data_IF_339506158943
#
_entry.id   IF_339506158943
#
_cell.length_a   1.000
_cell.length_b   1.000
_cell.length_c   1.000
_cell.angle_alpha   90.00
_cell.angle_beta   90.00
_cell.angle_gamma   90.00
#
_symmetry.space_group_name_H-M   'P 1'
#
loop_
_entity.id
_entity.type
_entity.pdbx_description
1 polymer ?
#
# COMPACT_ATOMS: atom_id res chain seq x y z
N UNK A 1 -5.76 -3.72 -12.79
CA UNK A 1 -7.19 -3.48 -12.57
C UNK A 1 -7.53 -4.14 -13.99
N UNK A 2 -8.49 -5.20 -13.90
CA UNK A 2 -9.10 -5.89 -15.25
C UNK A 2 -9.56 -4.81 -16.06
N UNK A 3 -9.92 -5.37 -17.48
CA UNK A 3 -9.88 -4.02 -18.23
C UNK A 3 -11.30 -4.64 -18.86
N UNK A 4 -12.23 -5.38 -18.09
CA UNK A 4 -13.20 -6.20 -18.50
C UNK A 4 -14.56 -5.62 -18.41
N UNK A 5 -15.39 -5.01 -18.78
CA UNK A 5 -16.81 -4.13 -18.32
C UNK A 5 -17.98 -5.23 -18.18
N UNK A 6 -18.50 -5.01 -17.43
CA UNK A 6 -19.65 -5.79 -16.37
C UNK A 6 -20.61 -5.83 -17.45
N UNK A 7 -20.65 -5.00 -19.22
CA UNK A 7 -21.26 -5.53 -19.83
C UNK A 7 -20.69 -6.75 -20.83
N UNK A 8 -19.31 -6.72 -20.80
CA UNK A 8 -18.55 -7.63 -21.65
C UNK A 8 -17.65 -8.55 -20.64
N UNK A 9 -17.79 -9.08 -19.54
CA UNK A 9 -17.13 -10.43 -19.22
C UNK A 9 -15.97 -10.84 -19.86
N UNK A 10 -16.12 -11.15 -21.11
CA UNK A 10 -15.05 -12.54 -22.40
C UNK A 10 -15.83 -13.52 -21.46
N UNK A 11 -14.54 -14.18 -21.20
CA UNK A 11 -14.31 -15.88 -21.45
C UNK A 11 -15.09 -16.04 -19.50
N UNK A 12 -16.01 -15.73 -19.45
CA UNK A 12 -16.37 -15.99 -17.61
C UNK A 12 -17.75 -17.03 -17.89
N UNK A 13 -17.60 -17.99 -17.64
CA UNK A 13 -18.71 -18.99 -17.41
C UNK A 13 -20.41 -18.08 -17.30
N UNK A 14 -21.31 -18.47 -17.85
CA UNK A 14 -22.58 -17.86 -17.94
C UNK A 14 -23.27 -18.14 -16.79
N UNK A 15 -22.71 -19.44 -15.72
CA UNK A 15 -23.09 -19.63 -14.50
C UNK A 15 -22.80 -18.86 -13.45
N UNK A 16 -21.61 -17.54 -13.51
CA UNK A 16 -21.24 -17.07 -12.97
C UNK A 16 -22.17 -15.44 -12.75
N UNK A 17 -23.12 -15.35 -13.95
CA UNK A 17 -24.30 -14.50 -14.07
C UNK A 17 -25.65 -14.97 -13.44
N UNK A 18 -25.69 -16.63 -12.84
CA UNK A 18 -26.55 -16.81 -12.45
C UNK A 18 -26.96 -16.92 -11.31
N UNK A 19 -25.42 -16.31 -10.55
CA UNK A 19 -25.60 -16.63 -8.93
C UNK A 19 -25.12 -14.88 -8.93
N UNK A 20 -26.19 -14.22 -7.88
CA UNK A 20 -25.94 -13.14 -7.15
C UNK A 20 -24.61 -12.41 -6.46
N UNK A 21 -24.16 -13.23 -6.38
CA UNK A 21 -22.94 -13.72 -5.07
C UNK A 21 -21.68 -13.64 -5.73
N UNK A 22 -21.75 -14.05 -6.99
CA UNK A 22 -20.29 -14.05 -8.01
C UNK A 22 -20.93 -13.39 -9.11
N UNK A 23 -21.68 -13.12 -9.44
CA UNK A 23 -21.70 -11.63 -10.00
C UNK A 23 -20.97 -10.40 -9.28
N UNK A 24 -20.74 -10.38 -8.14
CA UNK A 24 -20.66 -9.37 -7.52
C UNK A 24 -18.58 -9.41 -7.27
N UNK A 25 -18.15 -10.68 -7.83
CA UNK A 25 -16.64 -10.76 -8.52
C UNK A 25 -16.32 -9.75 -9.47
N UNK A 26 -17.46 -9.72 -10.34
CA UNK A 26 -17.07 -8.95 -11.82
C UNK A 26 -17.20 -7.06 -11.73
N UNK A 27 -17.19 -6.97 -10.21
CA UNK A 27 -17.00 -5.63 -10.02
C UNK A 27 -16.25 -4.68 -9.95
N UNK A 28 -15.66 -4.01 -11.11
CA UNK A 28 -14.14 -3.18 -10.87
C UNK A 28 -13.97 -2.93 -9.47
N UNK A 29 -12.35 -3.17 -9.46
CA UNK A 29 -11.99 -2.75 -8.09
C UNK A 29 -12.15 -1.49 -7.57
N UNK A 30 -12.39 -0.11 -8.46
CA UNK A 30 -12.44 1.10 -8.52
C UNK A 30 -13.89 1.29 -8.15
N UNK A 31 -15.23 0.78 -8.22
CA UNK A 31 -16.15 0.58 -8.36
C UNK A 31 -16.22 0.16 -6.51
N UNK A 32 -15.84 -0.87 -6.13
CA UNK A 32 -15.49 -1.19 -4.77
C UNK A 32 -14.87 -0.26 -3.97
N UNK A 33 -13.95 0.46 -4.43
CA UNK A 33 -13.22 1.69 -3.80
C UNK A 33 -14.35 2.67 -3.38
N UNK A 34 -15.53 3.07 -4.06
CA UNK A 34 -16.52 3.79 -3.69
C UNK A 34 -17.25 3.76 -3.20
N UNK A 35 -17.79 1.93 -2.89
CA UNK A 35 -18.83 1.13 -2.34
C UNK A 35 -18.31 1.70 -0.87
N UNK A 36 -16.69 1.48 -0.33
CA UNK A 36 -16.09 2.03 0.56
C UNK A 36 -16.18 2.77 1.10
N UNK A 37 -15.88 4.09 0.37
CA UNK A 37 -15.92 5.55 0.57
C UNK A 37 -17.22 5.56 1.18
N UNK A 38 -18.21 5.15 0.55
CA UNK A 38 -19.55 5.43 0.55
C UNK A 38 -20.19 5.01 1.92
N UNK A 39 -19.91 3.50 2.12
CA UNK A 39 -20.91 2.73 3.14
C UNK A 39 -19.96 3.27 4.43
N UNK A 40 -18.78 3.45 4.51
CA UNK A 40 -18.26 3.45 5.77
C UNK A 40 -17.39 5.19 5.99
N UNK A 41 -17.47 6.23 5.30
CA UNK A 41 -18.21 7.81 5.65
C UNK A 41 -16.75 8.35 5.31
N UNK A 42 -15.63 7.54 4.17
CA UNK A 42 -14.46 7.97 3.82
C UNK A 42 -14.38 8.95 3.03
N UNK A 43 -14.45 10.45 3.48
CA UNK A 43 -14.63 11.56 2.52
C UNK A 43 -13.76 11.84 1.94
N UNK A 44 -13.75 12.17 0.64
CA UNK A 44 -12.70 12.88 0.02
C UNK A 44 -11.44 13.17 0.21
N UNK A 45 -11.79 14.16 1.30
CA UNK A 45 -10.26 15.19 2.29
C UNK A 45 -9.48 14.15 3.09
N UNK A 46 -10.57 12.99 3.39
CA UNK A 46 -9.84 11.87 4.22
C UNK A 46 -8.87 11.04 2.87
N UNK A 47 -9.35 10.64 2.02
CA UNK A 47 -8.43 9.82 0.87
C UNK A 47 -7.47 10.83 0.14
N UNK A 48 -7.78 12.11 -0.31
CA UNK A 48 -6.76 12.91 -0.67
C UNK A 48 -5.30 13.41 0.30
N UNK A 49 -5.81 13.65 2.08
CA UNK A 49 -4.66 13.44 2.77
C UNK A 49 -3.89 12.41 2.57
N UNK A 50 -4.46 10.98 2.74
CA UNK A 50 -3.90 9.75 2.63
C UNK A 50 -2.81 9.82 1.88
N UNK A 51 -3.31 10.08 0.46
CA UNK A 51 -2.37 10.28 -0.84
C UNK A 51 -1.61 11.15 -0.64
N UNK A 52 -1.65 12.38 -0.31
CA UNK A 52 -0.36 12.81 -0.07
C UNK A 52 0.26 12.83 0.67
N UNK A 53 0.17 11.98 1.95
CA UNK A 53 1.32 11.47 3.26
C UNK A 53 1.58 10.95 2.52
N UNK A 54 0.94 9.81 1.37
CA UNK A 54 2.23 8.74 0.88
C UNK A 54 3.04 9.44 -0.27
N UNK A 55 2.52 10.28 -1.23
CA UNK A 55 3.65 11.38 -2.07
C UNK A 55 4.39 12.21 -1.56
N UNK A 56 4.04 13.12 -0.75
CA UNK A 56 5.38 13.49 -0.09
C UNK A 56 6.66 13.50 0.78
N UNK A 57 7.84 14.62 0.60
CA UNK A 57 8.74 15.03 1.61
C UNK A 57 8.25 15.76 2.33
N UNK A 58 8.78 15.55 4.05
CA UNK A 58 8.39 16.67 4.66
C UNK A 58 9.73 17.58 5.11
N UNK A 59 9.61 18.39 4.30
CA UNK A 59 10.25 19.23 4.29
C UNK A 59 10.17 20.51 5.41
N UNK A 60 11.12 20.07 6.43
CA UNK A 60 11.06 21.09 7.83
C UNK A 60 12.32 22.22 7.24
N UNK A 61 11.84 22.70 6.54
CA UNK A 61 12.74 24.25 6.20
C UNK A 61 12.07 25.43 5.58
N UNK A 62 11.50 26.05 6.93
CA UNK A 62 10.35 26.88 6.82
C UNK A 62 9.74 27.67 8.00
N UNK A 63 10.60 28.07 8.67
CA UNK A 63 9.94 29.01 9.66
C UNK A 63 9.13 28.79 10.79
N UNK A 64 9.64 28.82 12.28
CA UNK A 64 8.92 29.13 13.58
C UNK A 64 8.39 30.93 13.03
N UNK A 65 7.06 30.22 12.67
CA UNK A 65 5.82 31.82 13.65
C UNK A 65 4.80 30.82 13.58
N UNK A 66 5.10 31.15 14.97
CA UNK A 66 3.12 30.73 15.72
C UNK A 66 2.32 31.14 14.99
N UNK A 67 1.16 29.94 14.26
CA UNK A 67 0.10 30.56 14.05
C UNK A 67 -0.84 29.46 15.26
N UNK A 68 -1.66 30.53 15.67
CA UNK A 68 -2.49 30.03 16.73
C UNK A 68 -3.48 28.56 16.44
N UNK A 69 -3.06 27.54 17.01
CA UNK A 69 -3.53 26.51 17.55
C UNK A 69 -5.23 26.62 18.00
N UNK A 70 -5.99 27.11 16.76
CA UNK A 70 -7.86 27.28 17.37
C UNK A 70 -8.63 26.85 16.38
N UNK A 71 -9.40 25.69 16.59
CA UNK A 71 -10.55 25.36 15.34
C UNK A 71 -9.53 24.57 14.20
N UNK A 72 -9.57 23.20 14.42
CA UNK A 72 -9.76 21.85 13.45
C UNK A 72 -10.22 21.43 14.52
N UNK A 73 -11.67 20.19 14.25
CA UNK A 73 -11.87 19.59 15.15
C UNK A 73 -11.05 18.58 15.52
N UNK A 74 -10.80 17.69 16.59
CA UNK A 74 -10.26 16.27 16.05
C UNK A 74 -10.84 14.82 15.40
N UNK A 75 -9.89 14.82 14.06
CA UNK A 75 -9.65 14.60 13.68
C UNK A 75 -8.63 14.24 12.17
N UNK A 76 -7.62 13.47 12.47
CA UNK A 76 -6.43 13.61 11.17
C UNK A 76 -5.64 14.49 10.94
N UNK A 77 -4.82 15.04 12.30
CA UNK A 77 -3.25 15.54 12.46
C UNK A 77 -2.26 14.46 12.40
N UNK A 78 -1.71 15.42 10.78
CA UNK A 78 -0.70 14.28 10.54
C UNK A 78 0.36 14.65 11.28
N UNK A 79 1.18 13.60 12.07
CA UNK A 79 2.24 13.32 13.13
C UNK A 79 3.53 14.10 12.01
N UNK A 80 3.82 14.44 12.96
CA UNK A 80 5.20 15.23 12.93
C UNK A 80 5.90 14.73 12.35
N UNK A 81 6.50 13.20 11.57
CA UNK A 81 7.86 12.95 11.42
C UNK A 81 7.87 11.27 11.01
N UNK A 82 6.78 10.79 9.93
CA UNK A 82 6.87 9.58 9.63
C UNK A 82 7.29 9.89 8.20
N UNK A 83 8.87 9.20 7.77
CA UNK A 83 9.47 9.46 6.39
C UNK A 83 8.23 9.24 5.23
N UNK A 84 8.06 9.79 4.20
CA UNK A 84 7.70 9.36 2.91
C UNK A 84 8.67 8.95 1.89
N UNK A 85 7.65 8.80 0.58
CA UNK A 85 8.11 8.31 -0.86
C UNK A 85 9.20 9.35 -0.82
N UNK A 86 8.91 10.37 -1.54
CA UNK A 86 9.87 11.21 -1.77
C UNK A 86 11.04 11.80 -1.11
N UNK A 87 10.87 11.98 0.05
CA UNK A 87 11.78 12.13 1.28
C UNK A 87 12.86 10.64 1.45
N UNK A 88 12.08 9.37 1.36
CA UNK A 88 13.05 7.87 0.93
C UNK A 88 13.77 8.16 0.07
N UNK A 89 13.38 8.13 -0.77
CA UNK A 89 14.13 8.36 -2.07
C UNK A 89 15.23 8.90 -2.16
N UNK A 90 15.16 10.44 -1.70
CA UNK A 90 15.97 11.43 -1.80
C UNK A 90 17.14 11.17 -0.70
N UNK A 91 16.47 10.28 0.37
CA UNK A 91 17.98 9.65 1.35
C UNK A 91 18.35 8.84 1.06
N UNK A 92 18.17 8.29 -0.27
CA UNK A 92 18.38 6.62 -0.65
C UNK A 92 17.99 5.66 0.10
N UNK A 93 16.97 5.41 0.79
CA UNK A 93 16.37 3.89 1.78
C UNK A 93 15.84 3.30 0.87
N UNK A 94 15.64 3.18 -0.50
CA UNK A 94 15.54 2.06 -1.33
C UNK A 94 16.39 1.63 -1.74
N UNK A 95 18.04 1.98 -1.60
CA UNK A 95 19.41 1.38 -2.09
C UNK A 95 19.95 0.41 -2.34
N UNK A 96 18.94 -0.20 -1.06
CA UNK A 96 19.15 -1.60 -0.61
C UNK A 96 18.47 -2.59 -0.86
N UNK A 97 17.41 -2.14 -1.47
CA UNK A 97 16.19 -3.16 -2.04
C UNK A 97 16.07 -3.10 -3.20
N UNK A 98 16.48 -1.84 -4.17
CA UNK A 98 16.23 -1.84 -5.45
C UNK A 98 17.15 -2.34 -5.84
N UNK A 99 16.96 -3.21 -7.40
CA UNK A 99 18.01 -3.94 -8.39
C UNK A 99 18.24 -2.88 -9.54
N UNK A 100 19.00 -2.10 -9.89
CA UNK A 100 18.94 -1.84 -10.73
C UNK A 100 18.34 -2.64 -12.45
N UNK A 101 17.74 -1.93 -13.42
CA UNK A 101 17.55 -2.44 -14.71
C UNK A 101 17.74 -2.15 -15.64
N UNK A 102 18.67 -2.67 -16.33
CA UNK A 102 19.09 -1.99 -17.48
C UNK A 102 18.03 -2.26 -18.73
N UNK A 103 17.98 -1.57 -19.39
CA UNK A 103 16.29 -2.53 -20.01
C UNK A 103 16.47 -0.82 -21.81
N UNK A 104 15.74 -1.37 -22.67
CA UNK A 104 15.67 -0.45 -23.86
C UNK A 104 14.47 0.05 -23.90
N UNK A 105 13.95 1.41 -24.06
CA UNK A 105 12.76 2.11 -24.17
C UNK A 105 13.09 2.55 -25.89
N UNK A 106 11.98 2.99 -26.22
CA UNK A 106 11.62 3.45 -27.23
C UNK A 106 10.98 4.78 -27.61
N UNK A 107 11.42 6.23 -27.72
CA UNK A 107 10.63 7.50 -27.69
C UNK A 107 9.87 7.56 -28.48
N UNK A 108 9.37 8.36 -28.85
CA UNK A 108 7.80 8.95 -29.39
C UNK A 108 8.45 8.95 -31.38
N UNK A 109 9.79 9.21 -31.19
CA UNK A 109 10.25 8.90 -32.39
C UNK A 109 10.68 7.92 -33.57
N UNK A 110 10.39 7.14 -32.46
CA UNK A 110 10.55 5.21 -32.95
C UNK A 110 12.19 5.31 -32.24
N UNK A 111 13.22 5.87 -32.04
CA UNK A 111 14.40 5.55 -32.11
C UNK A 111 14.36 4.84 -30.40
N UNK A 112 15.55 3.56 -30.14
CA UNK A 112 16.05 2.71 -29.01
C UNK A 112 16.79 3.26 -28.25
N UNK A 113 17.01 3.78 -27.56
CA UNK A 113 17.80 4.10 -26.10
C UNK A 113 18.02 3.06 -24.67
N UNK A 114 19.20 2.86 -24.54
CA UNK A 114 19.63 2.38 -23.55
C UNK A 114 19.25 2.92 -22.05
N UNK A 115 18.52 2.52 -21.26
CA UNK A 115 18.94 3.66 -20.03
C UNK A 115 18.83 2.57 -18.75
N UNK A 116 19.02 2.95 -17.69
CA UNK A 116 19.18 1.92 -16.33
C UNK A 116 18.06 2.57 -15.55
N UNK A 117 16.80 1.70 -14.83
CA UNK A 117 16.25 2.15 -13.96
C UNK A 117 16.42 1.72 -12.71
N UNK A 118 16.73 3.45 -11.94
CA UNK A 118 17.18 2.57 -10.49
C UNK A 118 16.01 3.28 -9.57
N UNK A 119 15.62 3.89 -9.60
CA UNK A 119 14.24 4.88 -8.66
C UNK A 119 12.91 4.59 -9.26
N UNK A 120 11.87 4.37 -8.00
CA UNK A 120 10.36 4.55 -8.44
C UNK A 120 10.18 6.28 -9.11
N UNK A 121 9.62 5.68 -10.71
CA UNK A 121 8.95 6.51 -11.23
C UNK A 121 7.82 7.31 -11.10
N UNK A 122 6.94 6.23 -10.04
CA UNK A 122 5.52 7.15 -9.89
C UNK A 122 5.86 8.09 -8.61
N UNK A 123 6.68 8.27 -7.86
CA UNK A 123 6.54 9.48 -6.82
C UNK A 123 6.58 11.06 -7.48
N UNK A 124 5.41 11.83 -6.96
CA UNK A 124 5.28 12.96 -7.95
C UNK A 124 5.79 13.77 -6.45
N UNK A 125 6.63 14.48 -5.84
CA UNK A 125 6.89 15.28 -4.75
C UNK A 125 6.55 16.49 -4.86
N UNK A 126 5.54 17.13 -6.10
CA UNK A 126 4.93 18.04 -6.16
C UNK A 126 3.37 18.29 -5.93
N UNK A 127 3.05 16.83 -5.51
CA UNK A 127 1.27 16.98 -5.22
C UNK A 127 1.46 17.82 -4.15
N UNK A 128 0.21 18.19 -3.93
CA UNK A 128 -0.42 18.94 -3.35
C UNK A 128 -1.74 18.63 -3.22
N UNK A 129 -2.48 19.37 -2.24
CA UNK A 129 -4.13 18.76 -1.37
C UNK A 129 -5.40 19.38 -2.67
N UNK A 130 -4.57 20.65 -2.55
CA UNK A 130 -4.92 21.62 -4.23
C UNK A 130 -5.11 21.13 -5.41
N UNK A 131 -4.34 20.12 -5.92
CA UNK A 131 -4.01 19.47 -7.22
C UNK A 131 -4.41 18.47 -6.88
N UNK A 132 -4.86 17.34 -6.39
CA UNK A 132 -5.37 16.24 -5.43
C UNK A 132 -6.96 16.68 -5.37
N UNK A 133 -7.41 17.54 -4.96
CA UNK A 133 -8.82 18.19 -5.12
C UNK A 133 -9.40 18.64 -6.21
N UNK A 134 -8.44 18.85 -7.44
CA UNK A 134 -9.07 19.51 -8.57
C UNK A 134 -9.05 17.91 -9.51
N UNK A 135 -8.64 17.06 -9.14
CA UNK A 135 -8.72 15.37 -9.82
C UNK A 135 -10.37 15.00 -10.02
N UNK A 136 -10.74 15.14 -11.32
CA UNK A 136 -11.91 14.64 -11.34
C UNK A 136 -12.15 12.66 -10.84
N UNK A 137 -13.27 12.32 -10.23
CA UNK A 137 -13.59 11.00 -10.31
C UNK A 137 -13.25 9.94 -11.05
N UNK A 138 -12.51 9.03 -10.74
CA UNK A 138 -11.98 7.88 -11.93
C UNK A 138 -13.36 7.09 -12.36
N UNK A 139 -14.16 6.83 -11.73
CA UNK A 139 -14.76 5.27 -11.56
C UNK A 139 -16.62 5.80 -11.69
N UNK A 140 -16.74 6.97 -10.97
CA UNK A 140 -18.20 7.07 -10.59
C UNK A 140 -18.69 8.44 -10.95
N UNK A 141 -19.51 9.35 -11.58
CA UNK A 141 -19.47 10.83 -11.59
C UNK A 141 -19.39 11.35 -10.28
N UNK A 142 -20.27 11.44 -9.75
CA UNK A 142 -19.96 11.84 -8.13
C UNK A 142 -19.30 11.27 -7.17
N UNK A 143 -18.56 10.42 -7.69
CA UNK A 143 -17.36 9.55 -6.79
C UNK A 143 -16.12 10.28 -6.20
N UNK A 144 -15.25 9.62 -5.25
CA UNK A 144 -14.26 10.77 -4.74
C UNK A 144 -13.19 9.91 -4.83
N UNK A 145 -13.18 8.65 -5.38
CA UNK A 145 -11.57 7.94 -6.01
C UNK A 145 -11.25 8.68 -7.01
N UNK A 146 -10.04 8.73 -7.24
CA UNK A 146 -9.45 9.63 -8.47
C UNK A 146 -8.14 8.97 -8.75
N UNK A 147 -7.67 9.14 -9.64
CA UNK A 147 -6.08 9.13 -10.39
C UNK A 147 -5.06 9.50 -9.26
N UNK A 148 -5.43 10.67 -8.44
CA UNK A 148 -4.49 11.10 -7.44
C UNK A 148 -4.51 10.43 -6.25
N UNK A 149 -5.81 9.72 -5.97
CA UNK A 149 -5.76 8.78 -4.72
C UNK A 149 -5.98 7.28 -4.90
N UNK A 150 -5.79 6.73 -5.82
CA UNK A 150 -5.74 5.23 -6.42
C UNK A 150 -4.09 5.19 -6.70
N UNK A 151 -4.05 3.96 -6.23
CA UNK A 151 -2.95 3.21 -6.50
C UNK A 151 -2.23 3.15 -8.54
N UNK A 152 -0.85 3.70 -8.94
CA UNK A 152 -0.93 4.02 -9.96
C UNK A 152 -0.75 2.25 -10.63
N UNK A 153 -1.12 2.23 -11.63
CA UNK A 153 -0.92 1.09 -12.56
C UNK A 153 0.68 1.28 -12.87
N UNK A 154 1.30 -0.22 -12.62
CA UNK A 154 2.81 -0.49 -12.85
C UNK A 154 3.45 -1.49 -12.79
N UNK A 155 4.77 -1.48 -13.68
CA UNK A 155 5.20 -2.65 -14.03
C UNK A 155 6.75 -2.45 -12.91
N UNK A 156 6.94 -3.86 -12.37
CA UNK A 156 8.02 -4.78 -11.50
C UNK A 156 8.00 -5.86 -11.41
N UNK A 157 8.72 -6.19 -10.75
CA UNK A 157 9.64 -7.44 -9.79
C UNK A 157 9.40 -7.57 -8.60
N UNK A 158 9.61 -8.44 -7.63
CA UNK A 158 9.92 -8.70 -6.28
C UNK A 158 10.50 -10.48 -5.89
N UNK A 159 11.73 -10.18 -5.17
CA UNK A 159 11.79 -11.80 -4.64
C UNK A 159 11.95 -11.76 -3.36
N UNK A 160 11.97 -13.02 -2.68
CA UNK A 160 12.05 -13.00 -0.91
C UNK A 160 12.64 -14.80 -1.32
N UNK A 161 13.89 -14.66 -0.73
CA UNK A 161 14.65 -16.12 -0.55
C UNK A 161 14.32 -16.57 0.90
N UNK A 162 13.27 -17.80 0.90
CA UNK A 162 13.20 -18.02 2.73
C UNK A 162 13.60 -19.65 2.47
N UNK A 163 14.06 -19.76 3.81
CA UNK A 163 15.20 -21.11 4.08
C UNK A 163 14.40 -21.44 5.52
N UNK A 164 14.42 -22.87 5.76
CA UNK A 164 14.63 -23.53 6.89
C UNK A 164 15.79 -23.30 7.92
N UNK A 165 15.76 -22.46 9.25
CA UNK A 165 16.50 -21.85 9.63
C UNK A 165 17.75 -22.69 10.09
N UNK A 166 17.75 -24.07 10.48
CA UNK A 166 18.47 -24.76 10.24
C UNK A 166 19.75 -24.84 9.15
N UNK A 167 19.07 -24.90 7.83
CA UNK A 167 19.72 -24.37 6.20
C UNK A 167 20.64 -23.66 6.19
N UNK A 168 19.38 -22.23 6.69
CA UNK A 168 20.59 -21.13 6.57
C UNK A 168 21.88 -20.69 6.89
N UNK A 169 21.48 -21.66 8.68
CA UNK A 169 22.55 -21.67 9.41
C UNK A 169 23.60 -22.82 9.03
N UNK A 170 23.26 -23.81 8.73
CA UNK A 170 24.04 -24.38 8.20
C UNK A 170 24.99 -23.76 6.63
N UNK A 171 24.63 -23.33 5.98
CA UNK A 171 24.80 -22.46 5.08
C UNK A 171 25.70 -21.00 5.48
N UNK A 172 25.64 -20.81 6.46
CA UNK A 172 26.14 -19.26 7.12
C UNK A 172 25.69 -18.09 6.46
N UNK A 173 24.57 -18.44 6.14
CA UNK A 173 23.05 -17.20 5.44
C UNK A 173 23.01 -16.20 6.40
N UNK A 174 22.99 -14.88 6.75
CA UNK A 174 22.54 -13.92 7.27
C UNK A 174 20.77 -14.03 7.33
N UNK A 175 20.13 -13.88 8.59
CA UNK A 175 18.47 -13.71 8.80
C UNK A 175 17.95 -12.33 8.75
N UNK A 176 17.39 -11.97 6.92
CA UNK A 176 16.89 -10.76 7.17
C UNK A 176 15.82 -10.80 8.22
N UNK A 177 15.11 -11.45 8.46
CA UNK A 177 13.48 -12.06 8.78
C UNK A 177 12.64 -12.86 9.26
N UNK A 178 12.19 -13.37 9.69
CA UNK A 178 11.50 -14.53 10.06
C UNK A 178 9.98 -14.20 10.17
N UNK A 179 9.31 -15.04 8.99
CA UNK A 179 7.90 -15.31 9.17
C UNK A 179 6.64 -16.25 10.20
N UNK A 180 6.42 -15.49 10.63
CA UNK A 180 5.66 -15.68 12.18
C UNK A 180 4.50 -16.29 11.97
N UNK A 181 3.61 -16.35 11.05
CA UNK A 181 2.37 -16.30 11.15
C UNK A 181 1.61 -15.30 9.62
N UNK A 182 0.77 -16.22 8.25
CA UNK A 182 -0.26 -15.74 7.96
C UNK A 182 -1.16 -16.10 7.49
N UNK A 183 -1.88 -15.26 7.53
CA UNK A 183 -3.75 -15.37 7.43
C UNK A 183 -4.43 -15.00 5.84
N UNK A 184 -5.62 -15.23 5.61
CA UNK A 184 -5.93 -15.53 4.35
C UNK A 184 -7.83 -15.31 5.15
N UNK A 185 -8.45 -14.62 5.07
CA UNK A 185 -10.07 -14.45 5.14
C UNK A 185 -10.78 -14.17 3.91
N UNK A 186 -11.93 -14.23 4.03
CA UNK A 186 -13.21 -13.80 3.26
C UNK A 186 -13.96 -12.84 3.75
N UNK A 187 -14.16 -11.64 3.23
CA UNK A 187 -15.07 -10.64 2.71
C UNK A 187 -15.90 -10.16 1.53
N UNK A 188 -16.96 -9.37 1.58
CA UNK A 188 -17.94 -9.23 0.77
C UNK A 188 -17.13 -8.82 -0.34
N UNK A 189 -17.08 -9.32 -1.78
CA UNK A 189 -16.23 -8.60 -2.94
C UNK A 189 -16.78 -7.70 -3.15
N UNK A 190 -18.06 -6.95 -3.08
CA UNK A 190 -18.20 -5.57 -3.64
C UNK A 190 -17.48 -4.25 -2.21
N UNK A 191 -17.31 -4.61 -1.35
CA UNK A 191 -16.41 -4.15 -0.49
C UNK A 191 -15.13 -4.73 -0.29
N UNK A 192 -14.32 -5.30 -1.09
CA UNK A 192 -13.19 -6.11 -1.32
C UNK A 192 -12.00 -5.73 -0.35
N UNK A 193 -12.14 -4.81 -0.42
CA UNK A 193 -10.89 -3.13 0.26
C UNK A 193 -11.05 -3.37 1.72
N UNK A 194 -11.97 -4.16 2.17
CA UNK A 194 -11.87 -4.10 4.03
C UNK A 194 -10.99 -5.31 4.27
N UNK A 195 -10.36 -6.21 3.45
CA UNK A 195 -9.86 -7.28 3.58
C UNK A 195 -8.68 -7.33 5.07
N UNK A 196 -7.60 -6.08 5.18
CA UNK A 196 -6.84 -5.84 5.73
C UNK A 196 -7.34 -5.72 7.06
N UNK A 197 -8.51 -5.09 7.31
CA UNK A 197 -8.85 -4.83 8.58
C UNK A 197 -9.56 -6.09 9.47
N UNK A 198 -9.78 -7.44 8.51
CA UNK A 198 -10.07 -8.56 8.90
C UNK A 198 -8.97 -9.59 9.14
N UNK A 199 -7.98 -9.25 8.26
CA UNK A 199 -6.83 -10.01 8.20
C UNK A 199 -5.59 -10.19 9.16
N UNK A 200 -5.52 -8.72 9.61
CA UNK A 200 -4.62 -8.08 10.21
C UNK A 200 -4.62 -8.48 11.69
N UNK A 201 -6.18 -8.89 12.32
CA UNK A 201 -6.00 -9.40 13.93
C UNK A 201 -6.16 -10.90 14.08
N UNK A 202 -6.43 -11.64 12.89
CA UNK A 202 -5.81 -12.72 12.34
C UNK A 202 -4.74 -13.70 12.80
N UNK A 203 -4.38 -12.94 11.80
CA UNK A 203 -2.44 -13.00 11.95
C UNK A 203 -2.00 -12.77 12.48
N UNK A 204 -2.02 -11.24 13.60
CA UNK A 204 -1.62 -10.68 14.59
C UNK A 204 -1.55 -12.07 15.50
N UNK A 205 -2.97 -12.56 15.99
CA UNK A 205 -2.97 -13.60 17.08
C UNK A 205 -2.62 -15.00 17.16
N UNK A 206 -2.44 -15.06 15.48
CA UNK A 206 -1.84 -16.57 15.28
C UNK A 206 -0.16 -16.37 15.32
N UNK A 207 0.44 -14.96 15.47
CA UNK A 207 1.56 -14.57 15.83
C UNK A 207 1.95 -15.03 17.42
N UNK A 208 1.04 -14.98 18.20
CA UNK A 208 1.17 -14.70 19.56
C UNK A 208 0.95 -13.26 20.17
N UNK A 209 0.61 -12.12 18.99
CA UNK A 209 0.75 -10.86 19.33
C UNK A 209 -0.53 -10.31 19.54
N UNK A 210 -0.46 -8.59 19.86
CA UNK A 210 -1.71 -7.90 19.90
C UNK A 210 -1.22 -6.40 18.53
N UNK A 211 -2.03 -6.13 18.54
CA UNK A 211 -1.98 -4.96 17.50
C UNK A 211 -1.10 -3.62 18.17
N UNK A 212 -0.88 -3.52 19.34
CA UNK A 212 0.27 -2.50 20.02
C UNK A 212 1.82 -3.10 20.13
N UNK A 213 1.88 -4.72 19.77
CA UNK A 213 3.01 -5.15 19.55
C UNK A 213 3.89 -4.99 18.19
N UNK A 214 3.08 -4.18 17.04
CA UNK A 214 3.57 -4.09 15.70
C UNK A 214 4.25 -2.77 15.69
N UNK A 215 5.47 -2.81 15.09
CA UNK A 215 6.59 -1.55 14.96
C UNK A 215 5.51 -1.02 13.54
N UNK A 216 5.33 -1.63 12.53
CA UNK A 216 5.36 -1.10 11.33
C UNK A 216 3.82 -1.93 10.39
N UNK A 217 3.61 -1.04 9.60
CA UNK A 217 2.46 -1.61 8.49
C UNK A 217 2.92 -1.37 7.15
N UNK A 218 3.05 -2.05 6.83
CA UNK A 218 2.75 -2.18 5.47
C UNK A 218 1.76 -2.75 4.59
N UNK A 219 0.46 -1.39 4.34
CA UNK A 219 -0.48 -2.36 4.21
C UNK A 219 -0.70 -1.50 2.62
N UNK A 220 -1.26 -2.66 1.95
CA UNK A 220 -1.18 -1.68 0.51
C UNK A 220 -2.15 -0.38 0.10
N UNK A 221 -2.16 0.19 -0.84
CA UNK A 221 -2.72 1.59 -1.13
C UNK A 221 -3.44 1.27 -2.26
N UNK A 222 -4.05 0.41 -2.58
CA UNK A 222 -5.18 0.27 -3.58
C UNK A 222 -5.67 1.21 -4.11
N UNK A 223 -6.19 1.67 -2.91
CA UNK A 223 -7.20 3.39 -3.11
C UNK A 223 -7.36 3.59 -1.50
N UNK A 224 -6.75 4.88 -1.60
CA UNK A 224 -7.06 5.32 -0.18
C UNK A 224 -8.26 5.54 0.58
N UNK A 225 -9.42 5.35 -0.01
CA UNK A 225 -10.75 4.76 0.72
C UNK A 225 -10.35 3.72 1.66
N UNK A 226 -10.23 2.16 0.82
CA UNK A 226 -9.83 1.17 1.85
C UNK A 226 -8.28 1.10 2.85
N UNK A 227 -7.65 1.87 2.48
CA UNK A 227 -6.62 2.08 2.77
C UNK A 227 -6.98 2.60 4.81
N UNK A 228 -7.51 4.34 4.19
CA UNK A 228 -7.70 5.08 5.50
C UNK A 228 -9.10 4.38 6.46
N UNK A 229 -9.61 3.32 5.50
CA UNK A 229 -11.09 2.70 6.29
C UNK A 229 -10.36 1.67 7.46
N UNK A 230 -9.36 0.59 6.60
CA UNK A 230 -8.70 -0.34 7.48
C UNK A 230 -7.93 0.04 8.67
N UNK A 231 -7.25 1.46 8.52
CA UNK A 231 -6.19 1.94 9.77
C UNK A 231 -7.47 2.59 10.54
N UNK A 232 -8.19 3.28 10.10
CA UNK A 232 -9.14 4.10 11.16
C UNK A 232 -9.72 2.88 12.02
N UNK A 233 -10.37 1.78 11.70
CA UNK A 233 -11.09 0.49 12.00
C UNK A 233 -10.29 -0.11 13.20
N UNK A 234 -9.12 -0.31 12.59
CA UNK A 234 -8.05 -1.15 13.53
C UNK A 234 -7.62 -0.44 14.91
N UNK A 235 -7.82 1.56 14.36
CA UNK A 235 -6.65 2.10 15.56
C UNK A 235 -5.77 2.31 15.22
N UNK A 236 -4.99 1.58 14.01
CA UNK A 236 -3.12 1.70 13.76
C UNK A 236 -3.09 2.93 13.63
N UNK A 237 -1.93 3.93 14.61
CA UNK A 237 -1.12 4.71 14.63
C UNK A 237 -0.69 4.69 13.29
N UNK A 238 -1.01 5.93 12.66
CA UNK A 238 -0.57 6.51 11.17
C UNK A 238 1.16 6.69 11.17
N UNK A 239 1.60 6.89 11.87
CA UNK A 239 3.02 6.73 11.69
C UNK A 239 3.57 5.70 12.05
N UNK A 240 3.26 4.39 12.02
CA UNK A 240 3.35 3.34 11.83
C UNK A 240 3.13 2.06 10.67
N UNK A 241 2.02 3.22 9.55
CA UNK A 241 1.87 2.83 8.17
C UNK A 241 2.55 3.60 7.11
N UNK A 242 3.32 2.49 6.44
CA UNK A 242 3.65 2.80 5.52
C UNK A 242 5.22 4.13 5.70
N UNK A 243 5.74 3.91 6.36
CA UNK A 243 6.60 4.78 7.24
C UNK A 243 7.71 5.35 5.68
N UNK A 244 7.21 4.73 4.93
CA UNK A 244 8.18 4.97 3.48
C UNK A 244 7.44 5.36 2.23
N UNK A 245 6.21 5.83 2.58
CA UNK A 245 5.07 5.43 1.29
C UNK A 245 4.59 4.29 0.75
N UNK A 246 3.63 4.52 0.95
CA UNK A 246 2.40 3.01 -0.53
C UNK A 246 2.67 3.09 -1.65
N UNK A 247 1.66 2.24 -1.96
CA UNK A 247 1.34 2.17 -3.65
C UNK A 247 0.48 3.33 -4.56
N UNK A 248 0.16 4.64 -3.36
CA UNK A 248 -0.39 5.84 -4.05
C UNK A 248 1.34 6.16 -4.75
N UNK A 249 2.10 6.49 -4.20
CA UNK A 249 3.52 6.54 -4.56
C UNK A 249 4.36 5.48 -5.36
N UNK A 250 4.94 4.82 -4.90
CA UNK A 250 5.79 3.38 -5.52
C UNK A 250 4.42 2.71 -6.40
N UNK A 251 3.37 2.63 -6.67
CA UNK A 251 2.62 2.11 -7.68
C UNK A 251 2.44 0.72 -7.26
N UNK A 252 1.14 0.02 -7.89
CA UNK A 252 0.89 -0.95 -7.44
C UNK A 252 1.04 -1.96 -8.57
N UNK A 253 2.54 -3.08 -9.11
CA UNK A 253 2.57 -4.24 -10.16
C UNK A 253 1.71 -5.20 -9.03
N UNK A 254 0.55 -5.73 -9.50
CA UNK A 254 0.06 -6.21 -8.56
C UNK A 254 0.34 -7.71 -8.56
N UNK A 255 1.21 -8.66 -8.99
CA UNK A 255 1.31 -9.71 -8.39
C UNK A 255 3.01 -9.86 -7.64
N UNK A 256 3.72 -8.46 -7.83
CA UNK A 256 4.75 -8.20 -7.79
C UNK A 256 4.53 -7.77 -6.18
N UNK A 257 3.43 -6.83 -5.53
CA UNK A 257 3.49 -5.80 -4.55
C UNK A 257 3.10 -6.45 -3.38
N UNK A 258 2.70 -7.79 -3.20
CA UNK A 258 3.50 -8.18 -1.57
C UNK A 258 4.77 -9.21 -1.60
N UNK A 259 5.63 -9.22 -2.85
CA UNK A 259 6.70 -10.15 -2.14
C UNK A 259 7.91 -8.33 -1.84
N UNK A 260 7.26 -6.92 -2.87
CA UNK A 260 8.09 -5.66 -2.48
C UNK A 260 7.38 -5.52 -1.36
N UNK A 261 6.30 -5.45 -0.59
CA UNK A 261 6.15 -5.05 1.14
C UNK A 261 7.22 -5.82 1.80
N UNK A 262 7.12 -7.23 1.06
CA UNK A 262 7.92 -7.78 2.30
C UNK A 262 9.40 -7.45 2.24
N UNK A 263 9.93 -6.94 1.47
CA UNK A 263 11.19 -6.26 0.88
C UNK A 263 11.57 -4.98 1.73
N UNK A 264 10.33 -4.05 1.48
CA UNK A 264 10.47 -2.86 1.84
C UNK A 264 10.21 -2.73 3.73
N UNK A 265 9.51 -3.89 4.19
CA UNK A 265 9.54 -4.05 5.54
C UNK A 265 10.59 -4.21 6.19
N UNK A 266 11.39 -5.13 5.87
CA UNK A 266 12.14 -5.81 6.67
C UNK A 266 13.67 -5.43 6.64
N UNK A 267 13.81 -4.33 5.20
CA UNK A 267 14.86 -3.13 5.00
C UNK A 267 15.07 -1.90 6.48
N UNK A 268 13.35 -2.12 6.43
CA UNK A 268 13.42 -0.06 7.48
C UNK A 268 13.00 -1.24 8.85
N UNK A 269 12.88 -2.79 9.24
CA UNK A 269 12.92 -2.79 10.34
C UNK A 269 14.37 -3.30 10.49
N UNK A 270 15.60 -3.42 10.01
CA UNK A 270 16.77 -4.04 9.87
C UNK A 270 17.40 -2.23 9.94
N UNK A 271 16.77 -1.31 9.41
CA UNK A 271 17.47 0.17 9.60
C UNK A 271 17.54 0.69 10.86
N UNK A 272 16.19 0.61 11.38
CA UNK A 272 16.08 0.65 12.53
C UNK A 272 16.64 -0.28 14.07
N UNK A 273 17.16 -1.55 13.59
CA UNK A 273 18.43 -2.02 13.88
C UNK A 273 17.82 -2.48 15.63
N UNK A 274 16.75 -2.95 16.12
CA UNK A 274 15.98 -3.48 17.18
C UNK A 274 15.04 -4.63 16.65
N UNK A 275 15.22 -5.91 17.82
CA UNK A 275 13.81 -6.60 17.33
C UNK A 275 12.65 -5.66 17.31
N UNK A 276 11.98 -6.04 16.36
CA UNK A 276 10.75 -5.60 16.04
C UNK A 276 9.28 -6.79 15.46
N UNK A 277 8.26 -6.38 15.41
CA UNK A 277 7.46 -6.97 14.63
C UNK A 277 6.87 -6.27 13.36
N UNK A 278 6.57 -6.88 12.09
CA UNK A 278 6.31 -5.98 11.03
C UNK A 278 4.94 -7.21 10.50
N UNK A 279 3.85 -6.14 9.75
CA UNK A 279 2.84 -6.82 9.20
C UNK A 279 2.67 -6.07 7.70
N UNK A 280 2.92 -6.92 6.70
CA UNK A 280 2.10 -6.94 5.57
C UNK A 280 0.80 -7.43 5.23
N UNK A 281 0.08 -6.51 4.84
CA UNK A 281 -1.55 -6.71 4.59
C UNK A 281 -1.83 -5.83 3.14
N UNK A 282 -2.92 -6.71 2.27
CA UNK A 282 -3.59 -5.73 1.11
C UNK A 282 -4.86 -6.86 1.12
N UNK A 283 -5.85 -5.80 0.61
CA UNK A 283 -7.05 -6.12 0.08
C UNK A 283 -7.00 -7.28 -1.16
N UNK A 284 -7.59 -8.19 -1.31
CA UNK A 284 -7.67 -8.89 -2.36
C UNK A 284 -8.76 -8.79 -3.06
N UNK A 285 -8.80 -8.70 -4.86
CA UNK A 285 -9.98 -8.70 -6.10
C UNK A 285 -10.94 -9.81 -5.20
N UNK A 286 -12.00 -9.69 -5.72
CA UNK A 286 -13.06 -10.52 -5.56
C UNK A 286 -13.68 -11.03 -3.86
N UNK A 287 -12.56 -10.12 -2.90
CA UNK A 287 -13.73 -10.71 -1.79
C UNK A 287 -12.52 -11.43 -0.85
N UNK A 288 -11.26 -11.12 -0.67
CA UNK A 288 -10.55 -11.29 0.25
C UNK A 288 -9.18 -10.18 0.89
N UNK A 289 -8.63 -10.50 2.04
CA UNK A 289 -7.51 -9.82 2.70
C UNK A 289 -6.70 -11.03 3.24
N UNK A 290 -5.40 -10.90 2.95
CA UNK A 290 -4.52 -11.42 3.27
C UNK A 290 -3.17 -10.21 4.07
N UNK A 291 -3.19 -11.11 5.01
CA UNK A 291 -2.12 -10.66 6.63
C UNK A 291 -0.43 -11.48 6.77
N UNK A 292 0.69 -11.14 6.90
CA UNK A 292 1.43 -11.54 7.02
C UNK A 292 2.23 -11.12 8.56
N UNK A 293 2.73 -11.86 9.24
CA UNK A 293 3.72 -11.15 10.49
C UNK A 293 4.87 -11.48 10.31
N UNK A 294 6.01 -10.70 10.40
CA UNK A 294 7.64 -10.88 10.32
C UNK A 294 7.70 -10.09 11.49
N UNK A 295 9.03 -10.92 11.80
CA UNK A 295 10.03 -10.69 13.05
C UNK A 295 11.43 -10.22 12.34
N UNK A 296 12.23 -9.10 12.71
CA UNK A 296 13.33 -8.75 12.76
C UNK A 296 14.22 -8.89 13.99
N UNK A 297 14.69 -9.85 13.97
CA UNK A 297 15.76 -10.47 15.33
C UNK A 297 16.50 -9.67 16.04
N UNK A 298 16.85 -8.59 15.15
CA UNK A 298 17.85 -7.35 15.75
C UNK A 298 18.92 -7.78 15.21
N UNK A 299 20.11 -6.79 16.02
CA UNK A 299 22.03 -6.94 15.37
C UNK A 299 22.20 -8.12 16.32
#
# INVERSE_FOLDING_TARGET
MSLRSANNPGDISSSMMDNSKARDCLIPMGITSENVAEKFGVSRKKQDAFALASQQKINTAGKHTAVSQERLSAAFVLPSNPLQAAKAQQMGLFKTEIVPVKTTVVDNQGNQNTITVSQDEGIRPSTTLEGLAKLKPAFKEDGSTTAGNASQVSDGAAAVLLAKRSKAAQLGLPVLGVLRSFAVVGVPPDVMGIGPAYAIPVAVEKAGLTLNDIDIYEINEAFASQAVYCVEKLGIPMEKVNPLGGAIALGHPLGCTGARQVVTLLNELKRRGKRAYGVVSMCIGTGMGAAAVFEYPGK
#
